data_IF_020625934821
#
_entry.id   IF_020625934821
#
_cell.length_a   1.000
_cell.length_b   1.000
_cell.length_c   1.000
_cell.angle_alpha   90.00
_cell.angle_beta   90.00
_cell.angle_gamma   90.00
#
_symmetry.space_group_name_H-M   'P 1'
#
loop_
_entity.id
_entity.type
_entity.pdbx_description
1 polymer ?
#
# COMPACT_ATOMS: atom_id res chain seq x y z
N UNK A 1 41.24 17.21 -9.90
CA UNK A 1 39.93 17.53 -10.59
C UNK A 1 39.60 17.53 -9.19
N UNK A 2 38.95 18.63 -8.48
CA UNK A 2 38.09 18.12 -7.02
C UNK A 2 36.54 18.87 -7.04
N UNK A 3 36.46 17.24 -6.65
CA UNK A 3 34.54 17.07 -7.09
C UNK A 3 33.87 18.19 -5.97
N UNK A 4 33.23 18.92 -6.22
CA UNK A 4 32.64 19.82 -5.32
C UNK A 4 30.99 19.59 -5.44
N UNK A 5 30.09 19.83 -4.11
CA UNK A 5 28.80 19.28 -4.39
C UNK A 5 28.08 19.93 -5.47
N UNK A 6 27.10 19.17 -6.02
CA UNK A 6 26.32 19.97 -7.27
C UNK A 6 25.62 21.21 -6.96
N UNK A 7 25.05 21.60 -5.65
CA UNK A 7 24.23 22.36 -5.56
C UNK A 7 25.07 23.69 -4.68
N UNK A 8 26.60 23.56 -4.32
CA UNK A 8 26.66 24.59 -3.10
C UNK A 8 28.48 24.52 -3.35
N UNK A 9 28.90 23.75 -4.41
CA UNK A 9 30.29 23.93 -4.94
C UNK A 9 31.21 23.58 -3.33
N UNK A 10 30.86 23.25 -2.44
CA UNK A 10 31.99 23.16 -1.44
C UNK A 10 32.68 21.59 -2.02
N UNK A 11 33.76 21.23 -1.64
CA UNK A 11 34.80 20.39 -1.97
C UNK A 11 34.01 18.62 -0.94
N UNK A 12 33.84 17.97 -1.62
CA UNK A 12 33.08 17.04 -1.23
C UNK A 12 33.78 15.45 -1.41
N UNK A 13 34.13 14.22 -1.17
CA UNK A 13 34.86 13.24 -1.89
C UNK A 13 34.07 12.40 -2.89
N UNK A 14 35.03 12.36 -3.96
CA UNK A 14 34.44 11.45 -5.32
C UNK A 14 32.63 10.32 -5.31
N UNK A 15 33.02 9.74 -3.90
CA UNK A 15 31.56 9.12 -4.14
C UNK A 15 30.28 9.91 -3.27
N UNK A 16 30.32 11.20 -3.13
CA UNK A 16 28.87 12.01 -3.23
C UNK A 16 28.60 12.57 -4.04
N UNK A 17 27.91 13.05 -4.10
CA UNK A 17 27.27 14.39 -5.35
C UNK A 17 26.90 15.64 -4.50
N UNK A 18 26.18 15.25 -3.08
CA UNK A 18 26.06 15.98 -2.05
C UNK A 18 26.73 16.46 -0.79
N UNK A 19 27.09 17.97 -0.13
CA UNK A 19 27.33 17.82 1.41
C UNK A 19 26.48 17.48 2.25
N UNK A 20 26.72 17.37 3.19
CA UNK A 20 26.06 16.85 4.26
C UNK A 20 24.51 18.01 4.26
N UNK A 21 24.91 19.26 4.27
CA UNK A 21 24.07 20.26 4.61
C UNK A 21 22.73 20.08 3.55
N UNK A 22 23.45 19.89 2.22
CA UNK A 22 22.57 19.98 1.08
C UNK A 22 21.92 18.94 1.11
N UNK A 23 22.83 17.65 1.19
CA UNK A 23 22.09 16.57 1.12
C UNK A 23 20.53 16.61 2.22
N UNK A 24 20.74 16.64 3.62
CA UNK A 24 20.12 16.85 4.57
C UNK A 24 18.73 17.58 4.34
N UNK A 25 19.13 18.54 3.34
CA UNK A 25 17.75 19.80 3.23
C UNK A 25 16.96 19.28 1.67
N UNK A 26 17.52 18.03 1.30
CA UNK A 26 17.34 16.86 -0.49
C UNK A 26 16.34 16.07 0.11
N UNK A 27 16.66 15.35 0.85
CA UNK A 27 15.95 14.20 1.56
C UNK A 27 15.05 14.60 2.50
N UNK A 28 14.67 15.98 3.07
CA UNK A 28 13.25 16.55 3.51
C UNK A 28 12.11 16.47 2.96
N UNK A 29 12.47 15.83 1.75
CA UNK A 29 11.08 16.50 0.50
C UNK A 29 11.01 14.59 0.22
N UNK A 30 9.49 14.35 0.12
CA UNK A 30 8.98 13.53 -0.61
C UNK A 30 9.42 13.79 -2.19
N UNK A 31 10.22 12.41 -2.99
CA UNK A 31 10.84 12.92 -3.92
C UNK A 31 10.67 11.36 -4.49
N UNK A 32 11.68 11.41 -5.54
CA UNK A 32 12.03 10.39 -6.58
C UNK A 32 11.50 8.71 -6.26
N UNK A 33 11.92 7.77 -5.97
CA UNK A 33 11.11 6.50 -5.92
C UNK A 33 10.21 5.97 -4.82
N UNK A 34 10.15 7.27 -3.88
CA UNK A 34 9.17 6.74 -3.01
C UNK A 34 7.61 7.77 -3.47
N UNK A 35 7.39 8.46 -4.43
CA UNK A 35 6.88 8.80 -4.87
C UNK A 35 5.41 7.38 -5.81
N UNK A 36 6.47 6.36 -6.08
CA UNK A 36 5.79 5.00 -6.66
C UNK A 36 4.53 4.81 -5.34
N UNK A 37 5.16 4.05 -4.25
CA UNK A 37 4.68 3.81 -2.91
C UNK A 37 3.46 4.64 -2.55
N UNK A 38 3.78 5.56 -2.75
CA UNK A 38 2.51 7.04 -2.63
C UNK A 38 1.69 6.99 -3.66
N UNK A 39 1.54 6.84 -4.48
CA UNK A 39 0.89 7.05 -5.75
C UNK A 39 -0.07 5.63 -5.63
N UNK A 40 0.90 4.64 -5.26
CA UNK A 40 0.02 2.97 -5.41
C UNK A 40 -0.70 2.92 -4.11
N UNK A 41 -0.53 3.86 -2.69
CA UNK A 41 -1.25 3.74 -1.80
C UNK A 41 -2.20 4.37 -2.16
N UNK A 42 -2.55 5.23 -2.52
CA UNK A 42 -3.48 6.40 -3.29
C UNK A 42 -4.61 5.82 -4.09
N UNK A 43 -4.21 5.32 -5.19
CA UNK A 43 -4.59 3.94 -6.18
C UNK A 43 -5.81 2.97 -5.21
N UNK A 44 -4.72 2.27 -4.36
CA UNK A 44 -5.30 1.25 -3.61
C UNK A 44 -6.65 1.77 -2.53
N UNK A 45 -6.21 3.10 -1.95
CA UNK A 45 -7.51 3.37 -1.47
C UNK A 45 -8.51 3.89 -2.04
N UNK A 46 -8.44 4.41 -3.03
CA UNK A 46 -9.68 4.40 -4.42
C UNK A 46 -10.25 3.12 -4.86
N UNK A 47 -9.50 1.88 -5.23
CA UNK A 47 -9.85 0.82 -5.37
C UNK A 47 -10.68 0.53 -3.98
N UNK A 48 -10.06 0.37 -2.93
CA UNK A 48 -11.38 0.19 -2.04
C UNK A 48 -12.67 0.68 -2.08
N UNK A 49 -12.57 2.22 -2.43
CA UNK A 49 -13.80 2.90 -2.81
C UNK A 49 -14.91 2.67 -3.42
N UNK A 50 -14.16 2.01 -4.95
CA UNK A 50 -14.90 1.30 -5.90
C UNK A 50 -15.07 -0.43 -5.55
N UNK A 51 -14.84 -1.01 -4.87
CA UNK A 51 -15.23 -2.06 -5.01
C UNK A 51 -15.75 -2.23 -3.62
N UNK A 52 -16.23 -1.00 -2.51
CA UNK A 52 -17.17 -1.23 -1.80
C UNK A 52 -18.32 -0.40 -2.24
N UNK A 53 -18.35 0.07 -3.03
CA UNK A 53 -20.08 0.83 -3.87
C UNK A 53 -20.61 -0.40 -5.03
N UNK A 54 -19.31 -1.31 -5.30
CA UNK A 54 -19.75 -2.18 -6.47
C UNK A 54 -20.52 -3.27 -5.61
N UNK A 55 -19.91 -3.57 -4.37
CA UNK A 55 -20.47 -4.40 -3.56
C UNK A 55 -21.38 -4.51 -2.81
N UNK A 56 -21.65 -2.81 -2.45
CA UNK A 56 -22.90 -2.45 -1.73
C UNK A 56 -24.45 -2.07 -3.00
N UNK A 57 -23.88 -2.08 -3.93
CA UNK A 57 -25.18 -1.93 -5.06
C UNK A 57 -25.57 -3.87 -5.26
N UNK A 58 -24.16 -4.47 -5.80
CA UNK A 58 -25.15 -5.76 -5.90
C UNK A 58 -25.49 -6.64 -4.50
N UNK A 59 -25.04 -6.18 -3.54
CA UNK A 59 -25.85 -6.47 -2.21
C UNK A 59 -27.37 -6.32 -2.09
N UNK A 60 -27.52 -5.04 -2.21
CA UNK A 60 -28.64 -4.18 -2.40
C UNK A 60 -30.17 -4.81 -3.47
N UNK A 61 -29.48 -5.08 -4.97
CA UNK A 61 -30.34 -4.94 -5.99
C UNK A 61 -30.50 -6.78 -5.68
N UNK A 62 -29.50 -7.50 -5.38
CA UNK A 62 -29.92 -9.23 -5.11
C UNK A 62 -30.27 -9.43 -3.82
N UNK A 63 -30.37 -8.12 -2.85
CA UNK A 63 -30.86 -8.57 -1.35
C UNK A 63 -31.96 -9.53 -1.02
N UNK A 64 -33.04 -9.80 -1.53
CA UNK A 64 -34.49 -10.77 -1.65
C UNK A 64 -33.61 -11.88 -1.87
N UNK A 65 -32.73 -12.15 -2.92
CA UNK A 65 -32.50 -13.49 -3.48
C UNK A 65 -31.40 -14.35 -3.11
N UNK A 66 -30.64 -13.36 -2.42
CA UNK A 66 -29.65 -13.59 -1.36
C UNK A 66 -29.63 -15.18 -0.56
N UNK A 67 -28.92 -16.08 -0.66
CA UNK A 67 -29.00 -16.79 0.51
C UNK A 67 -28.02 -16.81 1.71
N UNK A 68 -28.48 -16.89 2.85
CA UNK A 68 -28.06 -16.48 4.24
C UNK A 68 -26.61 -16.28 4.13
N UNK A 69 -25.55 -17.64 3.38
CA UNK A 69 -24.20 -17.74 3.47
C UNK A 69 -24.03 -16.21 2.94
N UNK A 70 -24.19 -16.14 1.58
CA UNK A 70 -24.14 -15.01 0.26
C UNK A 70 -24.21 -13.71 0.85
N UNK A 71 -25.53 -13.51 2.07
CA UNK A 71 -25.71 -12.15 3.08
C UNK A 71 -24.63 -11.89 3.91
N UNK A 72 -23.86 -12.97 4.35
CA UNK A 72 -22.92 -13.46 5.17
C UNK A 72 -21.43 -12.95 4.49
N UNK A 73 -21.37 -13.08 3.72
CA UNK A 73 -20.05 -12.96 2.85
C UNK A 73 -20.21 -11.44 2.16
N UNK A 74 -21.24 -10.95 1.85
CA UNK A 74 -21.04 -9.94 1.37
C UNK A 74 -21.05 -8.62 2.58
N UNK A 75 -21.60 -8.91 3.60
CA UNK A 75 -21.57 -8.28 4.71
C UNK A 75 -20.13 -8.09 4.89
N UNK A 76 -19.67 -8.81 5.26
CA UNK A 76 -18.33 -9.17 5.88
C UNK A 76 -17.08 -8.56 5.46
N UNK A 77 -17.51 -8.82 3.51
CA UNK A 77 -16.25 -8.36 2.78
C UNK A 77 -16.49 -6.72 2.80
N UNK A 78 -17.80 -5.98 3.40
CA UNK A 78 -18.00 -5.00 3.08
C UNK A 78 -17.10 -4.16 4.25
N UNK A 79 -17.32 -4.94 5.82
CA UNK A 79 -16.71 -4.69 6.57
C UNK A 79 -15.13 -4.73 6.64
N UNK A 80 -14.54 -5.87 5.88
CA UNK A 80 -12.96 -5.80 5.51
C UNK A 80 -12.72 -4.50 4.91
N UNK A 81 -13.43 -4.28 3.75
CA UNK A 81 -13.32 -3.24 2.62
C UNK A 81 -13.24 -1.72 3.27
N UNK A 82 -14.52 -1.42 4.32
CA UNK A 82 -13.93 -0.50 5.07
C UNK A 82 -12.94 -0.30 6.24
N UNK A 83 -12.73 -1.44 6.53
CA UNK A 83 -11.53 -1.53 7.50
C UNK A 83 -10.06 -1.28 6.59
N UNK A 84 -9.64 -1.94 5.70
CA UNK A 84 -8.96 -1.84 4.67
C UNK A 84 -8.88 -0.35 4.10
N UNK A 85 -9.61 0.66 4.02
CA UNK A 85 -9.59 1.43 3.57
C UNK A 85 -8.99 2.95 4.55
N UNK A 86 -9.73 2.51 5.53
CA UNK A 86 -9.42 3.09 7.06
C UNK A 86 -8.13 3.19 7.47
N UNK A 87 -7.47 1.61 6.88
CA UNK A 87 -5.84 1.27 6.91
C UNK A 87 -5.26 2.24 6.04
N UNK A 88 -5.46 2.25 4.96
CA UNK A 88 -4.87 2.59 3.92
C UNK A 88 -4.59 4.54 3.59
N UNK A 89 -6.02 4.75 4.54
CA UNK A 89 -6.00 6.32 4.86
C UNK A 89 -4.99 6.63 6.16
N UNK A 90 -4.98 5.63 6.99
CA UNK A 90 -4.22 5.63 8.31
C UNK A 90 -2.32 5.75 7.67
N UNK A 91 -2.42 4.80 6.78
CA UNK A 91 -0.65 4.78 6.24
C UNK A 91 -0.42 6.06 5.47
N UNK A 92 -1.80 6.46 4.71
CA UNK A 92 -1.47 7.54 3.72
C UNK A 92 -1.24 8.96 4.35
N UNK A 93 -2.23 9.01 6.07
CA UNK A 93 -1.31 10.25 6.33
C UNK A 93 -0.20 10.20 7.34
N UNK A 94 0.28 9.09 7.68
CA UNK A 94 1.44 8.65 8.05
C UNK A 94 2.75 8.93 7.18
N UNK A 95 2.33 9.20 6.20
CA UNK A 95 3.34 8.79 4.47
C UNK A 95 2.99 10.50 4.75
N UNK A 96 2.05 11.41 4.34
CA UNK A 96 2.06 12.55 3.99
C UNK A 96 3.08 13.08 5.48
N UNK A 97 2.39 13.02 6.69
CA UNK A 97 2.92 13.43 7.88
C UNK A 97 4.63 13.17 8.30
N UNK A 98 5.36 12.40 7.05
CA UNK A 98 6.61 11.34 7.65
C UNK A 98 6.86 10.94 9.36
N UNK A 99 6.06 10.29 9.57
CA UNK A 99 6.19 9.37 10.93
C UNK A 99 7.33 8.73 10.55
N UNK A 100 7.88 8.55 11.76
CA UNK A 100 8.84 7.58 11.99
C UNK A 100 8.68 6.26 11.98
N UNK A 101 7.51 5.83 12.46
CA UNK A 101 6.46 4.64 12.25
C UNK A 101 6.10 4.15 11.07
N UNK A 102 6.31 5.15 9.94
CA UNK A 102 5.99 4.94 8.77
C UNK A 102 6.10 3.46 8.45
N UNK A 103 7.59 3.32 8.25
CA UNK A 103 8.37 2.37 7.09
C UNK A 103 7.51 1.10 7.84
N UNK A 104 7.31 1.04 9.32
CA UNK A 104 6.78 -0.63 9.73
C UNK A 104 5.55 -0.20 9.47
N UNK A 105 5.08 0.62 9.12
CA UNK A 105 3.16 0.77 9.39
C UNK A 105 3.12 -0.07 7.71
N UNK A 106 3.93 0.90 6.88
CA UNK A 106 3.36 0.63 5.08
C UNK A 106 3.99 -1.26 4.88
N UNK A 107 4.72 -1.32 5.53
CA UNK A 107 5.49 -3.23 5.25
C UNK A 107 3.71 -3.86 5.96
N UNK A 108 3.40 -3.26 7.14
CA UNK A 108 2.42 -3.97 7.90
C UNK A 108 1.19 -3.96 6.71
N UNK A 109 0.86 -3.09 6.56
CA UNK A 109 0.06 -3.00 5.36
C UNK A 109 -0.23 -3.20 4.16
N UNK A 110 0.54 -3.47 4.08
CA UNK A 110 1.15 -4.63 2.30
C UNK A 110 1.03 -5.97 2.81
N UNK A 111 1.56 -6.42 3.73
CA UNK A 111 1.14 -7.97 4.21
C UNK A 111 -0.58 -7.75 4.83
N UNK A 112 -1.11 -7.06 5.69
CA UNK A 112 -2.75 -6.76 5.73
C UNK A 112 -3.15 -7.07 4.54
N UNK A 113 -3.12 -6.45 3.11
CA UNK A 113 -3.33 -6.45 1.97
C UNK A 113 -3.51 -7.99 1.74
N UNK A 114 -2.35 -8.90 1.52
CA UNK A 114 -2.40 -9.81 0.88
C UNK A 114 -3.19 -11.01 1.54
N UNK A 115 -3.11 -10.31 3.04
CA UNK A 115 -3.64 -11.74 3.65
C UNK A 115 -5.32 -11.40 3.56
N UNK A 116 -5.52 -10.18 3.65
CA UNK A 116 -7.12 -9.89 3.96
C UNK A 116 -7.59 -9.98 1.98
N UNK A 117 -7.24 -9.81 1.45
CA UNK A 117 -7.28 -10.32 -0.22
C UNK A 117 -7.50 -12.17 -0.09
N UNK A 118 -6.16 -12.77 0.45
CA UNK A 118 -6.62 -14.25 0.44
C UNK A 118 -7.87 -14.70 1.04
N UNK A 119 -7.85 -13.86 2.50
CA UNK A 119 -9.19 -14.57 3.19
C UNK A 119 -10.33 -14.36 2.67
N UNK A 120 -10.51 -13.08 2.14
CA UNK A 120 -11.82 -12.38 1.12
C UNK A 120 -11.98 -13.56 -0.05
N UNK A 121 -11.22 -14.29 -0.49
CA UNK A 121 -11.21 -15.25 -1.43
C UNK A 121 -11.39 -16.87 -0.96
N UNK A 122 -10.70 -16.84 -0.03
CA UNK A 122 -11.79 -17.86 0.92
C UNK A 122 -12.56 -17.84 1.46
N UNK A 123 -13.11 -17.63 2.07
CA UNK A 123 -14.71 -16.80 2.43
C UNK A 123 -15.90 -16.75 0.96
N UNK A 124 -15.60 -16.75 -0.30
CA UNK A 124 -15.96 -16.89 -1.17
C UNK A 124 -16.21 -17.92 -1.65
N UNK A 125 -14.81 -18.77 -1.37
CA UNK A 125 -15.47 -20.18 -1.76
C UNK A 125 -16.12 -21.09 -0.80
N UNK A 126 -15.37 -20.86 0.58
CA UNK A 126 -16.20 -21.46 1.24
C UNK A 126 -18.30 -21.30 1.50
N UNK A 127 -18.22 -19.64 1.38
CA UNK A 127 -19.81 -19.15 1.88
C UNK A 127 -20.74 -19.24 0.60
N UNK A 128 -20.40 -19.70 -1.25
CA UNK A 128 -21.08 -19.15 -2.09
C UNK A 128 -20.59 -20.96 -2.64
N UNK A 129 -21.42 -21.23 -2.10
CA UNK A 129 -21.16 -22.66 -2.76
C UNK A 129 -21.51 -23.11 -4.67
N UNK A 130 -20.55 -23.40 -5.37
CA UNK A 130 -20.31 -23.91 -6.63
C UNK A 130 -19.70 -22.66 -7.21
N UNK A 131 -19.40 -21.42 -6.63
CA UNK A 131 -18.53 -20.86 -7.03
C UNK A 131 -17.06 -20.84 -7.43
N UNK A 132 -16.63 -20.95 -8.68
CA UNK A 132 -15.11 -21.66 -9.43
C UNK A 132 -13.78 -20.05 -8.90
N UNK A 133 -13.15 -20.25 -8.24
CA UNK A 133 -12.54 -19.73 -8.23
C UNK A 133 -11.37 -19.66 -9.46
N UNK A 134 -11.53 -18.62 -9.98
CA UNK A 134 -10.88 -18.56 -11.33
C UNK A 134 -9.49 -17.60 -11.64
N UNK A 135 -8.84 -16.98 -12.36
CA UNK A 135 -8.33 -15.79 -13.05
C UNK A 135 -8.50 -14.72 -12.21
N UNK A 136 -9.53 -14.11 -12.33
CA UNK A 136 -10.07 -12.84 -11.64
C UNK A 136 -9.67 -13.04 -9.89
N UNK A 137 -10.38 -13.63 -9.61
CA UNK A 137 -9.67 -13.87 -7.94
C UNK A 137 -8.13 -13.62 -7.53
N UNK A 138 -7.80 -14.64 -8.29
CA UNK A 138 -6.31 -14.97 -7.49
C UNK A 138 -4.98 -14.15 -8.66
N UNK A 139 -5.45 -13.48 -9.61
CA UNK A 139 -4.20 -12.42 -10.36
C UNK A 139 -4.23 -11.42 -9.33
N UNK A 140 -5.32 -10.60 -8.85
CA UNK A 140 -4.84 -9.26 -8.00
C UNK A 140 -4.13 -10.13 -6.24
N UNK A 141 -4.04 -11.34 -5.78
CA UNK A 141 -3.68 -11.86 -5.13
C UNK A 141 -2.08 -11.71 -5.56
N UNK A 142 -1.97 -12.00 -6.47
CA UNK A 142 -0.44 -12.53 -7.07
C UNK A 142 0.33 -11.30 -7.24
N UNK A 143 -0.61 -10.50 -7.68
CA UNK A 143 0.38 -9.00 -8.16
C UNK A 143 0.55 -8.25 -6.79
N UNK A 144 -0.37 -8.21 -5.39
CA UNK A 144 0.02 -7.46 -4.71
C UNK A 144 1.29 -8.12 -3.45
N UNK A 145 1.56 -9.88 -3.90
CA UNK A 145 2.69 -10.28 -3.54
C UNK A 145 3.96 -10.21 -3.93
N UNK A 146 3.83 -9.81 -5.49
CA UNK A 146 4.95 -9.15 -6.22
C UNK A 146 5.25 -7.98 -5.72
N UNK A 147 3.99 -6.69 -5.77
CA UNK A 147 4.19 -5.65 -5.19
C UNK A 147 4.66 -5.41 -3.86
N UNK A 148 4.67 -6.39 -2.55
CA UNK A 148 5.34 -6.54 -1.16
C UNK A 148 6.35 -7.12 -1.79
N UNK A 149 6.71 -7.88 -2.55
CA UNK A 149 8.26 -8.43 -2.64
C UNK A 149 9.57 -7.25 -3.19
N UNK A 150 8.83 -6.42 -3.42
CA UNK A 150 9.62 -5.18 -4.18
C UNK A 150 9.61 -4.31 -3.39
N UNK A 151 8.71 -3.74 -2.58
CA UNK A 151 8.56 -3.43 -1.51
C UNK A 151 8.91 -3.04 -0.47
N UNK A 152 9.08 -3.96 0.29
CA UNK A 152 9.44 -4.79 1.30
C UNK A 152 10.43 -4.43 1.93
N UNK A 153 11.60 -4.76 0.94
CA UNK A 153 12.97 -4.99 1.26
C UNK A 153 13.45 -3.52 0.73
N UNK A 154 13.07 -2.53 0.03
CA UNK A 154 13.45 -1.08 -0.23
C UNK A 154 12.74 -0.43 1.09
N UNK A 155 11.81 -0.30 1.95
CA UNK A 155 11.13 0.11 3.20
C UNK A 155 11.91 -0.23 4.06
N UNK A 156 12.98 -1.54 4.19
CA UNK A 156 13.65 -1.72 5.18
C UNK A 156 15.30 -1.57 5.05
N UNK A 157 15.74 -1.26 3.51
CA UNK A 157 17.67 -1.03 3.42
C UNK A 157 17.49 0.15 2.73
N UNK A 158 16.43 0.63 2.13
CA UNK A 158 16.77 2.11 1.65
C UNK A 158 17.12 3.14 2.26
N UNK A 159 18.02 3.32 1.89
CA UNK A 159 19.45 4.73 2.66
C UNK A 159 18.09 5.90 2.84
N UNK A 160 17.42 6.17 1.72
CA UNK A 160 16.47 7.38 1.31
C UNK A 160 14.77 7.17 2.38
N UNK A 161 14.85 5.98 2.77
CA UNK A 161 13.46 5.45 3.60
C UNK A 161 13.66 6.09 4.82
N UNK A 162 14.97 5.87 5.12
CA UNK A 162 15.27 6.00 6.63
C UNK A 162 15.50 7.38 6.83
N UNK A 163 16.34 8.07 5.65
CA UNK A 163 16.65 9.98 6.30
C UNK A 163 15.45 10.24 5.73
N UNK A 164 14.09 10.06 5.18
CA UNK A 164 12.88 10.86 4.98
C UNK A 164 12.09 10.55 5.99
N UNK A 165 12.08 9.15 6.81
CA UNK A 165 11.17 9.09 8.32
C UNK A 165 11.96 8.72 9.41
N UNK A 166 12.72 8.11 9.39
CA UNK A 166 13.57 7.69 10.96
C UNK A 166 14.53 8.78 11.49
N UNK A 167 14.72 9.59 10.66
CA UNK A 167 16.11 10.65 11.40
C UNK A 167 16.18 10.72 12.69
#
# INVERSE_FOLDING_TARGET
MEWGCTKCGVGIPQDREFCDKCEEKHFRKIGGFLFLPLIGLVVTAASYLFVMADTFNVMTENYSHLSANAKIFFISSLAIYIGEFLFAATVLSFFLKKKKFLPKLFIFFMISVVAIMSLNVYMLYILIPGVKIGHHELAPIFRNVISALIWIPYFITSVRVKRTFIR
#
